data_IF_910510695594
#
_entry.id   IF_910510695594
#
_cell.length_a   1.000
_cell.length_b   1.000
_cell.length_c   1.000
_cell.angle_alpha   90.00
_cell.angle_beta   90.00
_cell.angle_gamma   90.00
#
_symmetry.space_group_name_H-M   'P 1'
#
loop_
_entity.id
_entity.type
_entity.pdbx_description
1 polymer ?
#
# COMPACT_ATOMS: atom_id res chain seq x y z
N UNK A 1 -18.08 -24.04 12.52
CA UNK A 1 -18.24 -23.19 11.37
C UNK A 1 -16.78 -22.25 11.29
N UNK A 2 -16.14 -22.52 10.65
CA UNK A 2 -15.24 -21.58 10.43
C UNK A 2 -15.05 -20.65 9.16
N UNK A 3 -15.49 -19.29 9.70
CA UNK A 3 -14.94 -18.32 8.77
C UNK A 3 -13.89 -17.86 8.91
N UNK A 4 -12.82 -18.47 7.82
CA UNK A 4 -11.48 -18.30 7.57
C UNK A 4 -11.57 -16.64 7.10
N UNK A 5 -10.98 -15.64 7.66
CA UNK A 5 -10.56 -14.54 7.28
C UNK A 5 -9.30 -14.52 5.89
N UNK A 6 -9.96 -13.69 5.31
CA UNK A 6 -8.84 -13.92 3.79
C UNK A 6 -7.86 -12.92 4.18
N UNK A 7 -6.48 -13.30 4.62
CA UNK A 7 -5.31 -12.24 5.35
C UNK A 7 -4.27 -12.04 4.40
N UNK A 8 -3.68 -10.83 3.84
CA UNK A 8 -2.41 -11.15 3.79
C UNK A 8 -1.84 -10.30 4.42
N UNK A 9 -0.32 -11.37 4.89
CA UNK A 9 0.50 -11.06 5.83
C UNK A 9 2.25 -11.31 4.72
N UNK A 10 3.04 -10.25 4.41
CA UNK A 10 4.12 -10.17 4.12
C UNK A 10 5.21 -9.48 4.95
N UNK A 11 6.61 -9.96 5.06
CA UNK A 11 7.28 -9.01 5.47
C UNK A 11 8.11 -8.40 4.39
N UNK A 12 9.01 -7.39 3.97
CA UNK A 12 9.80 -6.77 2.98
C UNK A 12 11.11 -6.54 3.73
N UNK A 13 12.41 -6.29 3.47
CA UNK A 13 13.26 -5.57 3.66
C UNK A 13 13.93 -4.90 2.92
N UNK A 14 14.08 -3.35 3.18
CA UNK A 14 14.86 -2.67 2.32
C UNK A 14 16.15 -1.90 3.04
N UNK A 15 16.81 -1.30 2.00
CA UNK A 15 18.46 -0.81 2.60
C UNK A 15 18.08 0.60 2.67
N UNK A 16 17.52 1.01 3.41
CA UNK A 16 16.98 2.50 3.81
C UNK A 16 16.87 2.23 5.34
N UNK A 17 17.23 3.76 5.77
CA UNK A 17 16.66 3.76 7.57
C UNK A 17 14.99 3.76 7.05
N UNK A 18 14.11 3.89 8.30
CA UNK A 18 13.44 3.59 8.18
C UNK A 18 12.05 5.22 8.27
N UNK A 19 13.22 5.94 8.63
CA UNK A 19 12.23 7.31 8.11
C UNK A 19 12.16 7.54 6.50
N UNK A 20 12.62 6.99 5.85
CA UNK A 20 12.79 7.24 4.50
C UNK A 20 12.47 6.38 3.66
N UNK A 21 12.07 4.98 4.69
CA UNK A 21 10.76 3.76 3.54
C UNK A 21 9.24 4.30 4.69
N UNK A 22 8.98 5.10 5.35
CA UNK A 22 8.21 5.18 5.86
C UNK A 22 7.38 6.64 5.31
N UNK A 23 8.37 7.60 5.16
CA UNK A 23 7.65 9.33 4.00
C UNK A 23 7.64 8.64 2.46
N UNK A 24 8.38 7.60 2.26
CA UNK A 24 7.41 6.97 0.94
C UNK A 24 6.33 6.57 0.43
N UNK A 25 5.20 5.75 1.86
CA UNK A 25 3.92 5.96 1.94
C UNK A 25 3.34 7.09 2.32
N UNK A 26 3.65 7.88 2.34
CA UNK A 26 3.10 9.28 2.95
C UNK A 26 3.33 10.60 2.08
N UNK A 27 4.65 10.32 1.31
CA UNK A 27 4.61 11.82 0.52
C UNK A 27 3.88 11.65 -0.94
N UNK A 28 3.12 12.36 -1.35
CA UNK A 28 2.64 12.09 -2.31
C UNK A 28 3.45 11.70 -4.07
N UNK A 29 4.48 12.99 -3.54
CA UNK A 29 5.50 12.99 -5.02
C UNK A 29 6.24 11.32 -5.05
N UNK A 30 6.31 10.63 -3.52
CA UNK A 30 7.05 9.56 -3.93
C UNK A 30 6.41 8.49 -4.26
N UNK A 31 4.83 8.00 -3.59
CA UNK A 31 4.02 7.63 -3.82
C UNK A 31 3.79 7.62 -5.73
N UNK A 32 3.55 8.46 -5.81
CA UNK A 32 3.65 8.70 -7.76
C UNK A 32 4.59 7.90 -8.21
N UNK A 33 5.60 8.14 -7.62
CA UNK A 33 6.98 7.22 -8.16
C UNK A 33 7.26 6.06 -8.16
N UNK A 34 7.21 5.34 -6.72
CA UNK A 34 6.50 4.14 -6.92
C UNK A 34 5.25 3.24 -6.57
N UNK A 35 4.39 3.59 -6.07
CA UNK A 35 2.94 2.68 -5.66
C UNK A 35 2.53 2.38 -7.32
N UNK A 36 1.58 0.97 -6.70
CA UNK A 36 1.32 0.49 -7.89
C UNK A 36 2.22 -0.96 -8.78
N UNK A 37 1.65 -2.17 -8.82
CA UNK A 37 2.15 -3.05 -9.45
C UNK A 37 3.33 -2.37 -10.99
N UNK A 38 4.60 -3.21 -10.91
CA UNK A 38 5.27 -2.49 -12.31
C UNK A 38 3.89 -3.01 -13.87
N UNK A 39 3.81 -1.88 -14.83
CA UNK A 39 2.83 -1.82 -15.40
C UNK A 39 1.25 -0.51 -15.11
N UNK A 40 1.24 -0.10 -13.70
CA UNK A 40 0.37 0.32 -13.31
C UNK A 40 0.61 1.49 -12.70
N UNK A 41 0.17 2.55 -13.00
CA UNK A 41 0.88 4.31 -12.47
C UNK A 41 0.17 4.50 -11.39
N UNK A 42 0.27 5.60 -10.49
CA UNK A 42 -0.41 6.59 -9.56
C UNK A 42 -0.29 7.72 -9.89
N UNK A 43 -1.29 8.60 -10.77
CA UNK A 43 -0.38 10.16 -11.20
C UNK A 43 -0.57 11.22 -10.04
N UNK A 44 0.51 11.93 -10.07
CA UNK A 44 0.38 12.52 -9.15
C UNK A 44 -0.72 13.80 -8.77
N UNK A 45 -1.13 13.91 -9.46
CA UNK A 45 -2.46 14.59 -9.52
C UNK A 45 -3.78 14.05 -8.82
N UNK A 46 -3.79 12.91 -8.62
CA UNK A 46 -4.64 11.72 -8.23
C UNK A 46 -4.35 11.18 -7.01
N UNK A 47 -3.45 12.03 -6.28
CA UNK A 47 -3.06 11.59 -4.78
C UNK A 47 -2.97 12.76 -4.00
N UNK A 48 -3.58 12.25 -2.63
CA UNK A 48 -4.14 13.16 -1.51
C UNK A 48 -3.58 12.46 -0.18
N UNK A 49 -2.82 12.69 0.55
CA UNK A 49 -2.26 12.26 1.90
C UNK A 49 -2.56 13.39 2.93
N UNK A 50 -3.28 13.06 3.93
CA UNK A 50 -3.28 14.07 4.82
C UNK A 50 -2.38 13.45 6.00
N UNK A 51 -1.16 12.83 6.51
CA UNK A 51 -0.71 12.21 7.54
C UNK A 51 -0.79 12.87 8.64
N UNK A 52 -1.99 12.50 9.16
CA UNK A 52 -2.50 12.65 10.63
C UNK A 52 -3.89 11.25 11.13
N UNK A 53 -4.17 10.81 11.79
CA UNK A 53 -4.84 10.19 12.33
C UNK A 53 -6.41 10.87 11.47
N UNK A 54 -7.05 10.62 11.05
CA UNK A 54 -8.38 10.99 10.89
C UNK A 54 -8.08 11.66 9.35
N UNK A 55 -6.85 11.62 8.95
CA UNK A 55 -6.42 12.28 7.31
C UNK A 55 -6.96 11.11 6.36
N UNK A 56 -6.86 11.28 4.73
CA UNK A 56 -7.35 10.53 4.37
C UNK A 56 -5.88 10.30 3.42
N UNK A 57 -5.96 9.07 2.63
CA UNK A 57 -4.74 8.45 2.03
C UNK A 57 -5.52 7.89 1.19
N UNK A 58 -5.36 9.12 -0.06
CA UNK A 58 -6.12 8.56 -1.05
C UNK A 58 -5.18 8.65 -2.35
N UNK A 59 -5.63 7.73 -3.46
CA UNK A 59 -4.37 7.61 -4.98
C UNK A 59 -5.48 6.94 -5.81
N UNK A 60 -5.38 7.11 -7.33
CA UNK A 60 -6.36 6.01 -7.77
C UNK A 60 -4.91 5.38 -9.26
N UNK A 61 -5.26 4.05 -9.19
CA UNK A 61 -3.91 3.13 -9.67
C UNK A 61 -4.51 3.33 -11.27
N UNK A 62 -3.81 3.70 -12.72
CA UNK A 62 -4.24 3.57 -13.69
C UNK A 62 -3.35 2.77 -14.87
N UNK A 63 -4.10 1.77 -15.22
CA UNK A 63 -3.20 1.31 -16.64
C UNK A 63 -3.82 1.18 -17.43
N UNK A 64 -3.13 0.76 -19.17
CA UNK A 64 -3.57 0.64 -20.67
C UNK A 64 -4.22 -1.21 -20.31
N UNK A 65 -5.07 -1.61 -20.74
CA UNK A 65 -5.31 -2.51 -20.88
C UNK A 65 -6.54 -2.73 -22.35
N UNK A 66 -6.14 -2.90 -23.40
CA UNK A 66 -7.17 -3.34 -24.96
C UNK A 66 -7.17 -2.15 -25.32
N UNK A 67 -6.22 -0.74 -24.93
CA UNK A 67 -6.04 0.52 -25.57
C UNK A 67 -7.37 0.85 -25.10
N UNK A 68 -7.93 1.37 -23.39
CA UNK A 68 -8.73 1.69 -22.80
C UNK A 68 -8.21 1.85 -21.15
N UNK A 69 -8.02 2.86 -20.62
CA UNK A 69 -7.33 3.44 -19.56
C UNK A 69 -8.26 2.50 -18.66
N UNK A 70 -7.56 2.26 -17.48
CA UNK A 70 -8.68 1.24 -16.41
C UNK A 70 -8.27 2.16 -15.24
N UNK A 71 -8.78 2.23 -14.08
CA UNK A 71 -8.61 3.00 -12.86
C UNK A 71 -9.07 2.04 -11.79
N UNK A 72 -8.28 2.01 -10.38
CA UNK A 72 -8.51 1.67 -9.54
C UNK A 72 -8.66 2.57 -8.22
N UNK A 73 -9.84 3.34 -7.95
CA UNK A 73 -9.89 4.23 -7.04
C UNK A 73 -9.06 3.28 -5.58
N UNK A 74 -8.21 3.92 -4.74
CA UNK A 74 -8.26 3.94 -3.14
C UNK A 74 -8.11 4.76 -1.81
N UNK A 75 -9.37 5.10 -1.47
CA UNK A 75 -9.76 6.02 -0.83
C UNK A 75 -9.79 5.59 1.09
N UNK A 76 -8.86 5.39 1.39
CA UNK A 76 -8.61 4.95 3.15
C UNK A 76 -8.24 6.12 3.56
N UNK A 77 -8.68 6.23 4.91
CA UNK A 77 -8.35 6.83 5.93
C UNK A 77 -7.38 6.50 6.91
N UNK A 78 -5.89 7.07 7.29
CA UNK A 78 -5.70 6.74 8.06
C UNK A 78 -6.72 6.98 10.04
N UNK A 79 -6.35 5.65 10.40
CA UNK A 79 -6.62 5.17 11.47
C UNK A 79 -5.29 5.43 12.72
N UNK A 80 -4.17 4.83 12.41
CA UNK A 80 -3.35 5.31 13.42
C UNK A 80 -2.11 5.89 12.64
N UNK A 81 -1.25 6.90 13.68
CA UNK A 81 -0.32 7.22 12.64
C UNK A 81 0.63 7.80 13.64
N UNK A 82 1.86 6.56 13.36
CA UNK A 82 2.79 7.12 14.68
C UNK A 82 4.33 6.90 13.74
N UNK A 83 4.93 7.74 13.27
CA UNK A 83 5.56 8.25 12.31
C UNK A 83 7.10 7.46 13.26
N UNK A 84 8.15 6.94 12.13
CA UNK A 84 8.19 6.43 11.66
C UNK A 84 8.24 4.86 11.76
N UNK A 85 6.97 4.49 12.88
CA UNK A 85 6.91 3.62 13.01
C UNK A 85 5.70 2.58 12.84
N UNK A 86 4.83 3.12 12.35
CA UNK A 86 3.75 2.68 11.98
C UNK A 86 2.41 3.17 11.31
N UNK A 87 1.49 2.99 10.50
CA UNK A 87 1.21 4.05 9.53
C UNK A 87 0.04 2.41 9.34
N UNK A 88 -1.55 2.61 10.00
CA UNK A 88 -2.67 1.95 9.46
C UNK A 88 -4.36 2.98 8.57
N UNK A 89 -3.86 2.42 7.95
CA UNK A 89 -5.10 3.04 7.21
C UNK A 89 -6.74 2.11 6.81
N UNK A 90 -7.90 2.40 6.48
CA UNK A 90 -8.72 1.47 6.43
C UNK A 90 -9.54 2.28 5.22
N UNK A 91 -10.03 1.29 4.18
CA UNK A 91 -10.66 1.60 3.34
C UNK A 91 -11.69 0.89 2.58
N UNK A 92 -12.92 1.33 2.24
CA UNK A 92 -14.04 0.92 1.50
C UNK A 92 -13.70 -0.06 0.49
N UNK A 93 -14.16 -1.18 0.06
CA UNK A 93 -13.65 -2.02 -1.03
C UNK A 93 -15.57 -3.02 -1.74
N UNK A 94 -15.46 -2.84 -3.02
CA UNK A 94 -16.63 -3.56 -3.28
C UNK A 94 -16.29 -4.10 -4.05
N UNK A 95 -15.64 -5.80 -4.18
CA UNK A 95 -15.40 -6.64 -5.06
C UNK A 95 -16.37 -7.28 -5.98
N UNK A 96 -17.71 -6.93 -5.45
CA UNK A 96 -18.78 -6.91 -6.32
C UNK A 96 -20.22 -6.17 -5.87
N UNK A 97 -21.20 -6.33 -6.63
CA UNK A 97 -22.28 -5.58 -6.48
C UNK A 97 -23.06 -5.79 -5.62
N UNK A 98 -22.91 -5.02 -4.05
CA UNK A 98 -23.45 -5.43 -3.10
C UNK A 98 -23.18 -5.59 -1.80
N UNK A 99 -21.59 -6.16 -2.20
CA UNK A 99 -20.99 -6.78 -1.15
C UNK A 99 -19.96 -4.91 -0.59
N UNK A 100 -19.58 -5.42 0.69
CA UNK A 100 -18.79 -4.09 1.00
C UNK A 100 -18.33 -4.81 2.08
N UNK A 101 -16.66 -4.36 1.48
CA UNK A 101 -15.69 -4.83 2.77
C UNK A 101 -14.86 -3.84 3.29
N UNK A 102 -14.55 -3.83 4.28
CA UNK A 102 -13.51 -2.75 4.96
C UNK A 102 -12.47 -3.28 5.25
N UNK A 103 -11.30 -2.82 4.18
CA UNK A 103 -9.89 -3.49 4.37
C UNK A 103 -9.02 -2.53 5.30
N UNK A 104 -8.31 -3.25 6.23
CA UNK A 104 -7.18 -2.50 6.59
C UNK A 104 -5.53 -2.36 6.41
N UNK A 105 -4.99 -1.75 5.99
CA UNK A 105 -3.49 -1.98 5.86
C UNK A 105 -3.08 -1.63 7.20
N UNK A 106 -2.44 -2.20 7.25
CA UNK A 106 -1.87 -1.88 8.50
C UNK A 106 0.47 -2.33 8.08
N UNK A 107 1.08 -1.59 7.96
CA UNK A 107 2.37 -1.05 8.28
C UNK A 107 3.35 -0.40 9.36
N UNK A 108 3.85 -1.89 9.46
CA UNK A 108 4.66 -1.64 10.72
C UNK A 108 6.67 -1.82 10.30
N UNK A 109 7.14 -0.64 10.52
CA UNK A 109 9.11 -0.30 10.37
C UNK A 109 9.72 -1.16 11.23
N UNK A 110 10.24 -1.70 11.35
CA UNK A 110 11.23 -2.40 12.57
C UNK A 110 12.91 -1.91 11.83
N UNK A 111 13.10 -1.12 13.28
CA UNK A 111 14.58 -1.13 12.77
C UNK A 111 15.75 -2.39 12.32
N UNK A 112 16.56 -2.62 11.59
CA UNK A 112 17.63 -3.42 11.14
C UNK A 112 18.69 -2.74 11.08
N UNK A 113 19.80 -4.17 11.61
CA UNK A 113 21.26 -3.31 12.02
C UNK A 113 21.43 -2.73 10.27
N UNK A 114 23.04 -2.31 10.39
CA UNK A 114 22.90 -1.28 9.48
C UNK A 114 22.22 -0.59 8.45
N UNK A 115 21.48 0.32 9.47
CA UNK A 115 20.57 1.42 8.86
C UNK A 115 19.76 1.02 8.20
N UNK A 116 19.03 -0.19 8.19
CA UNK A 116 18.35 -1.12 7.44
C UNK A 116 16.84 -1.19 7.83
N UNK A 117 15.52 -1.43 7.02
CA UNK A 117 14.22 -1.52 7.96
C UNK A 117 13.86 -2.95 7.40
N UNK A 118 12.88 -3.35 8.45
CA UNK A 118 11.56 -4.46 7.48
C UNK A 118 10.15 -4.06 7.48
N UNK A 119 9.78 -4.07 7.10
CA UNK A 119 8.40 -3.20 6.40
C UNK A 119 7.71 -5.01 6.78
N UNK A 120 6.93 -4.88 8.07
CA UNK A 120 5.78 -6.04 8.30
C UNK A 120 4.42 -5.32 7.58
N UNK A 121 3.45 -6.08 6.60
CA UNK A 121 2.32 -5.41 5.95
C UNK A 121 1.65 -6.34 6.36
N UNK A 122 0.33 -5.68 6.49
CA UNK A 122 -0.88 -6.69 6.90
C UNK A 122 -2.05 -6.01 6.19
N UNK A 123 -2.95 -6.84 5.50
CA UNK A 123 -4.02 -6.37 4.92
C UNK A 123 -4.99 -7.44 4.63
N UNK A 124 -6.16 -6.75 4.68
CA UNK A 124 -7.52 -7.01 4.81
C UNK A 124 -8.23 -7.25 5.67
N UNK A 125 -9.83 -7.77 5.99
CA UNK A 125 -9.40 -9.73 4.82
C UNK A 125 -10.27 -8.82 3.53
N UNK A 126 -9.79 -9.85 3.01
CA UNK A 126 -10.47 -9.72 1.14
C UNK A 126 -11.54 -10.95 1.19
N UNK A 127 -12.03 -10.68 -0.01
CA UNK A 127 -13.20 -11.67 -0.35
C UNK A 127 -12.35 -13.38 -0.50
N UNK A 128 -11.37 -13.60 -1.31
CA UNK A 128 -10.95 -14.17 -1.89
C UNK A 128 -9.52 -14.88 -1.29
N UNK A 129 -8.82 -16.06 -1.40
CA UNK A 129 -7.25 -16.41 -1.08
C UNK A 129 -6.63 -16.06 -2.52
N UNK A 130 -7.77 -16.17 -3.80
CA UNK A 130 -7.41 -15.35 -4.90
C UNK A 130 -6.69 -13.84 -5.20
N UNK A 131 -7.74 -13.37 -4.25
CA UNK A 131 -7.13 -11.84 -4.18
C UNK A 131 -6.42 -11.62 -3.26
N UNK A 132 -6.34 -12.43 -2.42
CA UNK A 132 -5.03 -12.44 -1.04
C UNK A 132 -3.43 -12.35 -2.17
N UNK A 133 -3.70 -13.61 -3.05
CA UNK A 133 -2.12 -13.38 -3.57
C UNK A 133 -1.79 -12.23 -4.74
N UNK A 134 -3.16 -12.08 -5.50
CA UNK A 134 -3.11 -11.36 -6.42
C UNK A 134 -2.03 -9.75 -6.04
N UNK A 135 -2.88 -9.89 -4.74
CA UNK A 135 -2.53 -8.48 -3.83
C UNK A 135 -0.80 -8.84 -3.46
N UNK A 136 -0.79 -9.70 -3.07
CA UNK A 136 0.88 -9.98 -2.81
C UNK A 136 1.95 -9.61 -4.01
N UNK A 137 1.25 -10.38 -5.15
CA UNK A 137 1.83 -9.83 -6.36
C UNK A 137 2.45 -8.76 -7.02
N UNK A 138 1.23 -7.96 -6.41
CA UNK A 138 1.14 -6.66 -6.73
C UNK A 138 2.14 -5.89 -5.86
N UNK A 139 2.07 -6.01 -4.58
CA UNK A 139 3.07 -5.44 -3.84
C UNK A 139 4.24 -5.63 -3.93
N UNK A 140 4.70 -7.34 -4.32
CA UNK A 140 5.66 -7.73 -4.34
C UNK A 140 6.44 -6.48 -5.62
N UNK A 141 5.74 -6.45 -6.87
CA UNK A 141 6.18 -5.68 -7.83
C UNK A 141 6.65 -4.01 -7.29
N UNK A 142 5.57 -3.71 -6.96
CA UNK A 142 5.48 -2.83 -6.42
C UNK A 142 7.06 -2.30 -5.43
N UNK A 143 7.06 -3.09 -5.11
CA UNK A 143 8.19 -2.40 -3.76
C UNK A 143 9.64 -3.06 -4.97
N UNK A 144 9.44 -2.98 -6.28
CA UNK A 144 10.93 -2.99 -6.89
C UNK A 144 11.19 -1.52 -6.96
N UNK A 145 9.81 -1.31 -7.39
CA UNK A 145 9.94 0.04 -7.73
C UNK A 145 10.57 1.07 -5.81
N UNK A 146 10.13 0.72 -5.70
CA UNK A 146 10.31 1.20 -4.10
C UNK A 146 12.10 1.23 -3.63
N UNK A 147 12.26 -0.27 -3.99
CA UNK A 147 14.11 -0.03 -3.94
C UNK A 147 14.22 0.99 -5.01
N UNK A 148 14.18 1.41 -5.82
CA UNK A 148 15.22 1.91 -6.98
C UNK A 148 14.87 3.24 -5.97
N UNK A 149 13.57 4.21 -6.40
CA UNK A 149 13.47 5.42 -5.43
C UNK A 149 14.39 5.53 -4.08
N UNK A 150 14.55 4.33 -3.21
CA UNK A 150 15.67 4.56 -2.10
C UNK A 150 16.66 4.73 -2.06
N UNK A 151 17.00 4.05 -3.71
CA UNK A 151 18.87 4.41 -3.79
C UNK A 151 19.06 5.49 -3.89
N UNK A 152 18.27 6.06 -4.53
CA UNK A 152 18.08 7.59 -5.16
C UNK A 152 18.33 9.04 -4.09
N UNK A 153 18.15 8.23 -2.63
CA UNK A 153 17.69 9.39 -1.33
C UNK A 153 19.14 9.49 -0.76
#
# INVERSE_FOLDING_TARGET
MNTEQHILTMTRDFDAPRELVFDAFVDPDQLAAWFGPVGVDSPRDRIAVDPRVGGAWQLVMTWDEDGVTKESPIDAVITAYDPPALLVATQKAEPDAGTMLLLEMRLEFEVLDGGRTRLHLTQGPFDSDEWVEMTREGWGTSFTKLDTLLVRK
#
